data_IF_516564289261
#
_entry.id   IF_516564289261
#
_cell.length_a   1.000
_cell.length_b   1.000
_cell.length_c   1.000
_cell.angle_alpha   90.00
_cell.angle_beta   90.00
_cell.angle_gamma   90.00
#
_symmetry.space_group_name_H-M   'P 1'
#
loop_
_entity.id
_entity.type
_entity.pdbx_description
1 polymer ?
#
# COMPACT_ATOMS: atom_id res chain seq x y z
N UNK A 1 -11.87 21.55 3.76
CA UNK A 1 -10.63 20.48 2.97
C UNK A 1 -9.51 20.81 4.15
N UNK A 2 -8.48 19.71 4.54
CA UNK A 2 -7.72 19.28 5.20
C UNK A 2 -6.38 20.24 5.71
N UNK A 3 -6.00 20.98 4.57
CA UNK A 3 -4.70 21.72 3.76
C UNK A 3 -5.15 22.88 3.19
N UNK A 4 -4.44 24.16 3.79
CA UNK A 4 -4.26 25.25 2.76
C UNK A 4 -3.20 25.73 2.42
N UNK A 5 -3.09 26.89 1.51
CA UNK A 5 -1.68 27.06 0.68
C UNK A 5 -1.73 28.26 0.76
N UNK A 6 -0.19 28.55 1.89
CA UNK A 6 0.49 29.81 1.87
C UNK A 6 0.70 30.54 0.40
N UNK A 7 0.43 31.95 0.11
CA UNK A 7 1.01 32.59 -0.95
C UNK A 7 2.70 32.06 -1.18
N UNK A 8 3.38 31.86 -0.58
CA UNK A 8 4.67 30.80 -0.69
C UNK A 8 4.52 29.35 -1.50
N UNK A 9 3.36 29.13 -1.58
CA UNK A 9 3.23 27.82 -2.04
C UNK A 9 3.57 26.90 -0.92
N UNK A 10 3.34 26.64 0.97
CA UNK A 10 3.54 26.06 1.76
C UNK A 10 2.32 25.57 1.86
N UNK A 11 2.31 24.70 2.38
CA UNK A 11 1.15 23.76 2.48
C UNK A 11 0.66 23.58 4.29
N UNK A 12 0.31 24.06 4.99
CA UNK A 12 -0.64 23.76 5.92
C UNK A 12 -1.50 22.65 6.54
N UNK A 13 -1.79 21.47 6.95
CA UNK A 13 -2.20 20.95 7.60
C UNK A 13 -2.96 21.02 8.97
N UNK A 14 -4.58 21.18 8.34
CA UNK A 14 -5.15 21.84 9.76
C UNK A 14 -6.36 21.10 10.69
N UNK A 15 -6.58 19.54 10.13
CA UNK A 15 -7.46 18.48 10.44
C UNK A 15 -6.07 17.14 10.33
N UNK A 16 -6.45 16.55 11.76
CA UNK A 16 -5.83 15.17 12.41
C UNK A 16 -6.86 14.21 12.45
N UNK A 17 -8.46 14.25 12.31
CA UNK A 17 -8.85 13.76 12.83
C UNK A 17 -9.48 12.25 12.20
N UNK A 18 -8.31 12.52 11.16
CA UNK A 18 -8.23 10.85 10.26
C UNK A 18 -6.85 10.44 10.28
N UNK A 19 -6.07 10.69 11.18
CA UNK A 19 -4.89 9.97 11.72
C UNK A 19 -5.00 8.23 12.12
N UNK A 20 -4.35 7.85 11.23
CA UNK A 20 -4.75 6.27 12.22
C UNK A 20 -3.58 4.98 11.51
N UNK A 21 -3.54 4.35 12.60
CA UNK A 21 -1.85 3.53 12.18
C UNK A 21 -2.00 2.34 11.09
N UNK A 22 -1.26 2.00 10.52
CA UNK A 22 -1.62 0.67 9.65
C UNK A 22 -0.49 -0.19 9.74
N UNK A 23 -0.84 -1.28 9.77
CA UNK A 23 -0.26 -2.51 10.72
C UNK A 23 0.61 -3.19 9.43
N UNK A 24 2.04 -3.54 10.16
CA UNK A 24 3.05 -3.41 9.59
C UNK A 24 2.89 -4.11 8.65
N UNK A 25 2.10 -5.29 8.26
CA UNK A 25 2.32 -6.40 7.62
C UNK A 25 1.55 -5.67 5.93
N UNK A 26 0.45 -5.41 6.19
CA UNK A 26 -0.48 -4.30 5.00
C UNK A 26 0.69 -3.59 4.36
N UNK A 27 1.32 -2.18 5.56
CA UNK A 27 2.17 -1.09 5.10
C UNK A 27 3.36 -1.68 4.27
N UNK A 28 3.84 -2.60 4.33
CA UNK A 28 4.74 -3.20 3.93
C UNK A 28 4.76 -3.93 2.51
N UNK A 29 3.69 -4.55 2.47
CA UNK A 29 2.68 -5.21 1.38
C UNK A 29 2.25 -4.30 0.36
N UNK A 30 2.07 -3.04 0.43
CA UNK A 30 1.24 -1.80 -0.23
C UNK A 30 2.68 -0.90 -0.72
N UNK A 31 3.76 -0.89 0.43
CA UNK A 31 5.16 -0.17 -0.14
C UNK A 31 5.62 -0.94 -1.15
N UNK A 32 5.89 -2.13 -1.12
CA UNK A 32 6.50 -3.21 -1.93
C UNK A 32 5.68 -2.82 -3.28
N UNK A 33 4.53 -3.28 -3.46
CA UNK A 33 3.79 -3.05 -4.42
C UNK A 33 3.62 -2.82 -5.29
N UNK A 34 3.41 -0.97 -4.57
CA UNK A 34 3.97 0.32 -5.42
C UNK A 34 5.40 0.59 -6.04
N UNK A 35 6.56 0.25 -5.00
CA UNK A 35 7.88 0.60 -4.73
C UNK A 35 8.10 -0.47 -6.73
N UNK A 36 7.78 -1.41 -6.53
CA UNK A 36 7.92 -2.18 -7.83
C UNK A 36 7.05 -1.66 -8.62
N UNK A 37 5.95 -1.17 -8.81
CA UNK A 37 5.39 -0.99 -9.89
C UNK A 37 5.72 0.15 -10.49
N UNK A 38 6.22 1.17 -9.93
CA UNK A 38 7.02 2.16 -10.12
C UNK A 38 7.82 2.19 -10.84
N UNK A 39 9.24 0.71 -11.05
CA UNK A 39 10.51 0.15 -11.50
C UNK A 39 9.82 0.06 -13.00
N UNK A 40 8.55 -0.96 -13.12
CA UNK A 40 8.15 -1.37 -14.10
C UNK A 40 8.53 -3.21 -13.66
N UNK A 41 9.02 -3.55 -12.07
CA UNK A 41 8.66 -4.93 -11.95
C UNK A 41 7.45 -5.28 -11.80
N UNK A 42 6.69 -6.08 -12.57
CA UNK A 42 5.59 -6.17 -12.56
C UNK A 42 5.37 -7.86 -11.55
N UNK A 43 6.39 -8.42 -11.64
CA UNK A 43 6.39 -10.05 -10.89
C UNK A 43 6.71 -9.30 -9.26
N UNK A 44 7.39 -8.36 -9.21
CA UNK A 44 7.68 -8.13 -7.76
C UNK A 44 6.71 -7.26 -7.39
N UNK A 45 6.05 -6.30 -7.64
CA UNK A 45 4.71 -6.13 -7.27
C UNK A 45 3.97 -7.16 -7.15
N UNK A 46 3.46 -7.62 -7.86
CA UNK A 46 2.54 -9.08 -7.39
C UNK A 46 2.56 -9.24 -6.39
N UNK A 47 4.14 -10.41 -6.48
CA UNK A 47 4.83 -10.97 -5.11
C UNK A 47 4.67 -10.16 -4.02
N UNK A 48 4.76 -9.30 -3.91
CA UNK A 48 4.89 -8.14 -2.77
C UNK A 48 3.35 -8.04 -2.27
N UNK A 49 2.45 -8.27 -3.30
CA UNK A 49 0.55 -8.00 -2.61
C UNK A 49 0.54 -9.67 -2.11
N UNK A 50 1.00 -10.78 -2.27
CA UNK A 50 0.91 -12.25 -1.77
C UNK A 50 1.45 -11.97 -0.59
N UNK A 51 2.09 -11.45 0.15
CA UNK A 51 2.54 -11.22 1.78
C UNK A 51 1.85 -11.31 2.28
N UNK A 52 0.31 -10.57 2.09
CA UNK A 52 -0.45 -10.03 2.84
C UNK A 52 -0.99 -11.97 2.99
N UNK A 53 -0.75 -12.31 1.93
CA UNK A 53 -1.80 -13.77 2.16
C UNK A 53 -1.40 -14.83 3.56
N UNK A 54 -2.21 -14.91 4.39
CA UNK A 54 -2.14 -15.97 5.78
C UNK A 54 -1.55 -17.12 5.40
N UNK A 55 -2.06 -17.68 4.39
CA UNK A 55 -1.56 -18.68 3.79
C UNK A 55 -0.92 -18.74 1.96
N UNK A 56 0.09 -18.53 1.78
CA UNK A 56 0.84 -18.84 0.80
C UNK A 56 -0.86 -20.01 -0.88
N UNK A 57 -1.02 -18.75 -1.88
CA UNK A 57 -1.55 -19.61 -2.52
C UNK A 57 -1.13 -20.27 -3.87
N UNK A 58 -1.00 -21.23 -4.21
CA UNK A 58 -0.19 -22.21 -5.39
C UNK A 58 -1.29 -22.98 -6.00
N UNK A 59 -0.68 -23.53 -7.65
CA UNK A 59 -1.36 -24.57 -8.42
C UNK A 59 -1.87 -23.50 -8.97
N UNK A 60 -3.39 -23.33 -9.44
CA UNK A 60 -4.34 -22.57 -10.52
C UNK A 60 -4.51 -21.52 -9.31
N UNK A 61 -5.14 -21.80 -8.15
CA UNK A 61 -5.04 -20.23 -7.35
C UNK A 61 -4.12 -19.27 -7.52
N UNK A 62 -2.43 -19.17 -7.56
CA UNK A 62 -1.69 -18.43 -7.75
C UNK A 62 -1.51 -18.34 -9.18
N UNK A 63 -1.89 -18.87 -10.29
CA UNK A 63 -1.91 -18.72 -11.82
C UNK A 63 -2.83 -18.01 -12.14
N UNK A 64 -4.01 -18.40 -11.55
CA UNK A 64 -5.32 -17.13 -11.59
C UNK A 64 -4.97 -15.56 -10.98
N UNK A 65 -3.91 -15.65 -10.15
CA UNK A 65 -3.92 -14.28 -9.58
C UNK A 65 -2.80 -13.81 -10.33
N UNK A 66 -1.90 -14.11 -11.30
CA UNK A 66 -1.46 -13.86 -11.68
C UNK A 66 -1.67 -13.33 -13.26
N UNK A 67 -2.68 -14.15 -13.39
CA UNK A 67 -3.27 -14.00 -14.99
C UNK A 67 -4.32 -12.46 -14.74
N UNK A 68 -4.89 -12.37 -13.87
CA UNK A 68 -6.12 -10.93 -13.59
C UNK A 68 -4.67 -10.03 -13.04
N UNK A 69 -3.72 -10.30 -12.39
CA UNK A 69 -3.00 -9.15 -12.17
C UNK A 69 -2.16 -8.11 -13.14
N UNK A 70 -1.71 -9.42 -13.98
CA UNK A 70 -1.39 -8.93 -15.71
C UNK A 70 -2.21 -8.35 -16.60
N UNK A 71 -3.80 -8.53 -16.49
CA UNK A 71 -4.85 -8.43 -16.93
C UNK A 71 -4.89 -6.97 -16.70
N UNK A 72 -4.77 -6.20 -15.67
CA UNK A 72 -5.30 -5.12 -14.79
C UNK A 72 -4.53 -4.55 -15.35
N UNK A 73 -2.81 -4.74 -15.34
CA UNK A 73 -1.77 -3.78 -15.12
C UNK A 73 -1.35 -3.75 -16.67
N UNK A 74 -2.06 -4.43 -17.72
CA UNK A 74 -1.73 -4.15 -19.03
C UNK A 74 -2.24 -3.01 -19.85
N UNK A 75 -1.22 -1.75 -20.21
CA UNK A 75 -1.79 -0.72 -20.28
C UNK A 75 -2.04 0.31 -19.56
N UNK A 76 -1.75 -0.11 -18.36
CA UNK A 76 -1.98 0.55 -17.40
C UNK A 76 -0.86 1.86 -16.33
N UNK A 77 0.59 0.90 -16.70
CA UNK A 77 1.47 1.95 -16.71
C UNK A 77 1.64 2.75 -17.24
N UNK A 78 2.11 4.35 -17.56
CA UNK A 78 1.79 5.52 -18.47
C UNK A 78 0.10 6.04 -18.22
N UNK A 79 -0.73 5.51 -18.20
CA UNK A 79 -1.89 6.00 -18.27
C UNK A 79 -1.99 7.45 -17.44
N UNK A 80 -2.83 8.46 -17.74
CA UNK A 80 -3.23 9.33 -16.91
C UNK A 80 -4.68 9.04 -15.36
N UNK A 81 -4.24 9.94 -14.41
CA UNK A 81 -5.52 9.63 -13.87
C UNK A 81 -6.75 10.02 -14.17
N UNK A 82 -6.91 11.20 -15.57
CA UNK A 82 -8.08 11.06 -16.47
C UNK A 82 -8.90 10.11 -17.00
N UNK A 83 -7.85 9.31 -17.54
CA UNK A 83 -7.69 7.73 -18.52
C UNK A 83 -8.27 6.73 -17.15
N UNK A 84 -7.55 6.61 -16.61
CA UNK A 84 -7.89 5.44 -15.73
C UNK A 84 -7.69 6.04 -13.93
N UNK A 85 -8.81 5.78 -13.18
CA UNK A 85 -8.75 5.91 -11.79
C UNK A 85 -8.15 5.18 -11.26
N UNK A 86 -6.96 5.58 -10.43
CA UNK A 86 -6.16 4.23 -9.24
C UNK A 86 -7.13 4.11 -8.57
N UNK A 87 -8.04 4.54 -8.15
CA UNK A 87 -9.32 3.54 -7.50
C UNK A 87 -9.76 2.60 -7.80
N UNK A 88 -10.29 2.86 -8.98
CA UNK A 88 -11.11 1.50 -10.12
C UNK A 88 -9.78 0.19 -9.70
N UNK A 89 -8.47 0.77 -9.98
CA UNK A 89 -7.68 0.05 -10.52
C UNK A 89 -7.43 -1.04 -9.14
N UNK A 90 -7.29 -0.50 -7.81
CA UNK A 90 -6.99 -0.80 -6.92
C UNK A 90 -7.65 -1.71 -6.27
N UNK A 91 -9.22 -0.97 -6.11
CA UNK A 91 -10.38 -2.21 -6.03
C UNK A 91 -10.02 -3.04 -6.87
N UNK A 92 -9.83 -3.52 -7.84
CA UNK A 92 -9.83 -4.55 -8.63
C UNK A 92 -8.59 -5.69 -8.17
N UNK A 93 -7.75 -4.40 -8.41
CA UNK A 93 -6.01 -5.22 -7.64
C UNK A 93 -6.23 -6.01 -6.35
N UNK A 94 -7.14 -5.44 -5.12
CA UNK A 94 -7.66 -6.13 -3.40
C UNK A 94 -8.42 -7.26 -3.80
N UNK A 95 -9.20 -6.98 -4.89
CA UNK A 95 -9.94 -7.94 -5.60
C UNK A 95 -9.69 -9.58 -5.80
N UNK A 96 -8.31 -9.32 -6.58
CA UNK A 96 -7.74 -10.27 -7.11
C UNK A 96 -6.92 -10.60 -5.74
N UNK A 97 -6.04 -10.16 -5.12
CA UNK A 97 -5.84 -10.49 -3.87
C UNK A 97 -6.43 -11.11 -3.43
N UNK A 98 -7.75 -10.95 -2.62
CA UNK A 98 -8.46 -11.34 -1.69
C UNK A 98 -8.89 -13.05 -2.55
N UNK A 99 -9.18 -12.96 -4.00
CA UNK A 99 -9.72 -14.72 -4.49
C UNK A 99 -8.25 -15.37 -4.61
N UNK A 100 -7.01 -14.57 -4.31
CA UNK A 100 -5.61 -15.41 -3.80
C UNK A 100 -5.26 -15.71 -2.44
N UNK A 101 -6.49 -15.15 -1.40
CA UNK A 101 -6.51 -15.56 -0.03
C UNK A 101 -5.63 -14.67 0.46
N UNK A 102 -5.03 -13.38 0.54
CA UNK A 102 -5.07 -12.00 0.88
C UNK A 102 -5.95 -11.89 2.44
N UNK A 103 -5.48 -11.26 3.14
CA UNK A 103 -6.20 -11.03 4.18
C UNK A 103 -6.20 -9.07 4.29
N UNK A 104 -6.90 -8.51 4.09
CA UNK A 104 -6.39 -6.70 4.27
C UNK A 104 -6.74 -6.32 5.67
N UNK A 105 -7.57 -7.02 6.61
CA UNK A 105 -8.45 -6.50 7.55
C UNK A 105 -8.86 -5.23 7.65
N UNK A 106 -9.67 -5.05 8.94
CA UNK A 106 -10.11 -3.62 8.55
C UNK A 106 -9.01 -2.49 8.99
N UNK A 107 -7.72 -2.69 9.02
CA UNK A 107 -6.86 -1.66 9.20
C UNK A 107 -6.06 -0.81 7.76
N UNK A 108 -7.12 -2.05 6.70
CA UNK A 108 -6.49 -1.43 5.60
C UNK A 108 -7.29 -0.50 4.92
N UNK A 109 -8.09 -0.32 5.55
CA UNK A 109 -9.32 0.38 4.83
C UNK A 109 -9.19 2.04 4.61
N UNK A 110 -8.63 2.43 6.41
CA UNK A 110 -7.94 3.44 6.17
C UNK A 110 -6.48 4.05 5.05
N UNK A 111 -6.11 3.43 4.45
CA UNK A 111 -4.82 3.20 3.34
C UNK A 111 -5.57 3.50 1.90
N UNK A 112 -6.71 2.42 1.98
CA UNK A 112 -7.13 2.28 0.71
C UNK A 112 -8.06 3.59 0.80
N UNK A 113 -9.24 4.38 1.71
CA UNK A 113 -9.72 5.57 1.97
C UNK A 113 -8.42 6.90 1.71
N UNK A 114 -6.97 6.74 2.15
CA UNK A 114 -6.46 7.69 1.46
C UNK A 114 -6.03 7.58 0.06
N UNK A 115 -5.65 6.81 0.25
CA UNK A 115 -5.20 6.35 -1.81
C UNK A 115 -6.37 7.10 -2.81
N UNK A 116 -7.75 6.61 -2.30
CA UNK A 116 -8.87 7.54 -3.09
C UNK A 116 -9.15 8.56 -2.83
N UNK A 117 -8.78 9.51 -1.70
CA UNK A 117 -8.81 10.78 -1.77
C UNK A 117 -7.55 11.43 -2.43
N UNK A 118 -6.46 11.13 -2.61
CA UNK A 118 -5.18 11.49 -3.45
C UNK A 118 -5.29 11.45 -4.76
N UNK A 119 -6.08 10.28 -5.41
CA UNK A 119 -6.68 10.19 -6.40
C UNK A 119 -7.54 11.25 -7.02
N UNK A 120 -8.39 11.17 -6.34
CA UNK A 120 -10.04 12.72 -6.31
C UNK A 120 -9.00 13.80 -6.68
N UNK A 121 -7.89 14.16 -5.86
CA UNK A 121 -7.36 15.29 -5.64
C UNK A 121 -6.57 15.70 -7.12
N UNK A 122 -6.10 14.46 -7.08
CA UNK A 122 -5.20 14.60 -8.75
C UNK A 122 -5.75 14.62 -9.56
N UNK A 123 -7.44 14.32 -9.94
CA UNK A 123 -7.78 14.28 -10.78
C UNK A 123 -8.92 15.82 -11.05
N UNK A 124 -8.87 16.40 -9.72
CA UNK A 124 -8.86 17.94 -10.01
C UNK A 124 -8.07 18.84 -10.44
N UNK A 125 -6.78 18.65 -9.89
CA UNK A 125 -5.43 19.38 -9.82
C UNK A 125 -4.59 19.32 -10.89
N UNK A 126 -4.28 17.71 -11.41
CA UNK A 126 -3.51 17.87 -12.17
C UNK A 126 -3.73 15.99 -12.81
N UNK A 127 -4.42 16.15 -13.75
CA UNK A 127 -5.87 15.50 -14.00
C UNK A 127 -4.26 14.33 -14.72
N UNK A 128 -3.43 14.89 -15.76
CA UNK A 128 -3.06 14.30 -16.92
C UNK A 128 -1.69 13.89 -16.57
N UNK A 129 -1.40 13.65 -15.51
CA UNK A 129 0.06 13.02 -14.76
C UNK A 129 -0.47 11.34 -14.62
N UNK A 130 0.84 10.69 -14.80
CA UNK A 130 0.67 9.55 -14.69
C UNK A 130 1.37 9.18 -13.15
N UNK A 131 0.32 8.98 -12.45
CA UNK A 131 0.83 8.92 -10.85
C UNK A 131 1.55 7.83 -10.57
N UNK A 132 1.61 6.39 -11.46
CA UNK A 132 2.38 5.68 -10.78
C UNK A 132 4.00 5.95 -10.77
N UNK A 133 4.50 6.80 -12.37
CA UNK A 133 5.79 7.27 -12.92
C UNK A 133 6.13 8.14 -11.50
N UNK A 134 5.34 9.02 -11.65
CA UNK A 134 5.25 10.63 -10.24
C UNK A 134 5.35 9.90 -9.15
N UNK A 135 4.85 8.83 -8.46
CA UNK A 135 5.36 8.75 -7.19
C UNK A 135 7.09 7.74 -6.88
N UNK A 136 7.57 7.69 -8.27
CA UNK A 136 8.99 6.63 -8.18
C UNK A 136 9.72 7.71 -6.94
N UNK A 137 10.36 8.82 -7.72
CA UNK A 137 10.90 9.44 -6.45
C UNK A 137 10.98 9.64 -5.33
N UNK A 138 9.85 9.27 -4.80
CA UNK A 138 9.05 9.65 -2.84
C UNK A 138 9.22 7.88 -2.85
N UNK A 139 9.16 7.06 -3.12
CA UNK A 139 9.05 6.39 -2.97
C UNK A 139 10.65 5.20 -2.49
N UNK A 140 11.88 5.84 -3.59
CA UNK A 140 12.94 5.72 -3.56
C UNK A 140 13.66 6.43 -2.24
N UNK A 141 13.06 7.80 -1.71
CA UNK A 141 13.43 8.29 -0.61
C UNK A 141 12.80 7.74 0.71
N UNK A 142 11.69 6.68 0.36
CA UNK A 142 10.75 6.23 1.70
C UNK A 142 11.94 4.98 1.65
N UNK A 143 12.40 4.51 0.35
CA UNK A 143 12.78 3.08 0.74
C UNK A 143 14.54 3.35 1.47
N UNK A 144 14.88 4.33 1.66
CA UNK A 144 15.83 4.73 2.50
C UNK A 144 15.56 4.18 4.07
N UNK A 145 14.49 4.46 4.35
CA UNK A 145 13.75 4.16 5.69
C UNK A 145 13.60 2.25 6.31
N UNK A 146 12.94 2.13 4.83
CA UNK A 146 13.00 0.20 4.44
C UNK A 146 13.88 -0.37 3.95
N UNK A 147 14.49 -1.71 4.90
CA UNK A 147 15.21 -2.15 3.60
C UNK A 147 14.17 -3.23 2.67
N UNK A 148 14.47 -2.94 1.45
CA UNK A 148 13.73 -3.48 0.13
C UNK A 148 13.69 -4.86 -0.03
N UNK A 149 14.79 -5.54 0.84
CA UNK A 149 15.15 -6.69 0.70
C UNK A 149 14.09 -7.43 1.53
N UNK A 150 13.60 -7.04 2.36
CA UNK A 150 12.42 -7.46 3.07
C UNK A 150 11.33 -7.20 2.54
N UNK A 151 10.87 -6.40 1.42
CA UNK A 151 9.39 -6.93 0.99
C UNK A 151 8.91 -7.88 0.62
N UNK A 152 9.58 -9.14 -0.20
CA UNK A 152 8.83 -10.28 -0.59
C UNK A 152 9.12 -11.13 0.29
N UNK A 153 9.92 -10.85 1.64
CA UNK A 153 9.74 -11.45 2.70
C UNK A 153 8.27 -11.77 3.84
N UNK A 154 7.77 -12.87 3.76
CA UNK A 154 6.91 -13.21 4.79
C UNK A 154 6.76 -13.54 5.55
N UNK A 155 6.03 -12.20 6.31
CA UNK A 155 5.96 -12.17 8.42
C UNK A 155 5.36 -13.25 8.59
N UNK A 156 6.48 -14.88 9.42
CA UNK A 156 5.90 -15.71 10.00
C UNK A 156 5.23 -15.40 11.11
N UNK A 157 4.28 -14.95 11.34
CA UNK A 157 2.48 -15.02 12.26
C UNK A 157 2.68 -15.87 13.27
N UNK A 158 4.11 -17.14 13.61
CA UNK A 158 3.93 -17.61 15.13
C UNK A 158 5.37 -17.14 15.88
N UNK A 159 5.63 -15.95 15.49
CA UNK A 159 6.76 -15.14 16.27
C UNK A 159 6.17 -13.63 17.26
N UNK A 160 5.01 -13.65 16.89
CA UNK A 160 3.87 -12.85 17.81
C UNK A 160 3.33 -12.87 18.96
N UNK A 161 3.03 -14.42 19.17
CA UNK A 161 2.48 -15.27 20.39
C UNK A 161 3.44 -15.04 21.28
N UNK A 162 4.87 -14.83 21.40
CA UNK A 162 6.12 -15.00 22.35
C UNK A 162 6.52 -13.69 22.85
N UNK A 163 6.19 -12.99 22.53
CA UNK A 163 6.33 -11.56 22.91
C UNK A 163 5.41 -10.53 23.63
N UNK A 164 3.62 -10.95 23.37
CA UNK A 164 2.61 -10.68 24.28
C UNK A 164 2.35 -11.18 25.52
N UNK A 165 3.12 -12.41 25.55
CA UNK A 165 3.33 -13.18 27.04
C UNK A 165 4.35 -13.10 27.80
N UNK A 166 5.41 -11.92 27.08
CA UNK A 166 6.40 -11.03 28.08
C UNK A 166 6.18 -9.86 28.49
N UNK A 167 5.18 -9.04 28.27
CA UNK A 167 5.06 -7.91 28.63
C UNK A 167 4.25 -7.73 30.25
N UNK A 168 5.41 -7.94 31.37
CA UNK A 168 4.54 -7.80 32.63
C UNK A 168 5.23 -6.87 33.33
N UNK A 169 3.79 -5.85 33.17
CA UNK A 169 4.00 -4.72 33.16
C UNK A 169 4.44 -3.96 34.48
N UNK A 170 5.75 -3.51 34.71
CA UNK A 170 6.32 -3.01 35.88
C UNK A 170 5.71 -1.36 36.76
N UNK A 171 4.78 -1.43 37.24
CA UNK A 171 3.93 -0.25 37.92
C UNK A 171 4.77 -0.15 39.27
N UNK A 172 6.05 0.60 39.01
CA UNK A 172 6.33 1.24 40.10
C UNK A 172 7.26 2.37 40.04
N UNK A 173 6.17 3.67 40.26
CA UNK A 173 6.62 4.96 40.97
C UNK A 173 6.50 5.23 41.96
N UNK A 174 7.72 5.62 42.89
CA UNK A 174 7.16 5.89 44.46
C UNK A 174 6.76 7.62 44.38
N UNK A 175 5.91 7.76 45.08
CA UNK A 175 6.06 8.95 45.62
C UNK A 175 6.80 10.13 46.59
#
# INVERSE_FOLDING_TARGET
GNAMMTKDKDFIFIDTGAICEAPDHVRKALFGFFYFLAKGELRNSFDAMLTMADVAPTGKTLQTYYDSMHELYDGFVGTSVSEVSLTEQMMKTVKAAVLAGCSFGEDAFPIIRSLMYMDGMVLKGHPDVDLISSMGPYLDEFATLIDPATLLERTNSSRFSLVEQNRTLRTKTPA
#
